data_IF_488649050787
#
_entry.id   IF_488649050787
#
_cell.length_a   1.000
_cell.length_b   1.000
_cell.length_c   1.000
_cell.angle_alpha   90.00
_cell.angle_beta   90.00
_cell.angle_gamma   90.00
#
_symmetry.space_group_name_H-M   'P 1'
#
loop_
_entity.id
_entity.type
_entity.pdbx_description
1 polymer ?
#
# COMPACT_ATOMS: atom_id res chain seq x y z
N UNK A 1 56.28 -11.80 -14.27
CA UNK A 1 55.32 -11.34 -13.65
C UNK A 1 54.87 -9.75 -14.49
N UNK A 2 54.36 -10.01 -16.39
CA UNK A 2 53.98 -9.06 -16.84
C UNK A 2 53.00 -9.70 -18.08
N UNK A 3 52.84 -10.68 -17.75
CA UNK A 3 51.53 -11.44 -18.29
C UNK A 3 50.36 -11.50 -18.29
N UNK A 4 50.14 -11.48 -16.29
CA UNK A 4 49.12 -11.54 -15.62
C UNK A 4 48.30 -10.14 -15.76
N UNK A 5 49.31 -8.63 -16.11
CA UNK A 5 47.96 -7.23 -16.49
C UNK A 5 47.63 -7.31 -17.76
N UNK A 6 47.82 -8.37 -18.72
CA UNK A 6 47.58 -8.17 -19.68
C UNK A 6 46.21 -8.90 -20.41
N UNK A 7 45.90 -10.21 -19.39
CA UNK A 7 44.87 -10.70 -19.35
C UNK A 7 43.61 -10.08 -18.11
N UNK A 8 44.09 -8.94 -17.64
CA UNK A 8 43.03 -8.92 -16.52
C UNK A 8 42.70 -6.91 -16.99
N UNK A 9 43.12 -6.50 -18.22
CA UNK A 9 42.80 -5.28 -18.49
C UNK A 9 41.54 -5.87 -19.78
N UNK A 10 41.35 -7.02 -20.17
CA UNK A 10 41.01 -7.18 -21.65
C UNK A 10 40.03 -7.54 -21.09
N UNK A 11 40.03 -8.24 -19.83
CA UNK A 11 38.28 -8.62 -19.30
C UNK A 11 37.34 -7.69 -19.11
N UNK A 12 38.11 -6.52 -18.44
CA UNK A 12 37.53 -5.72 -17.83
C UNK A 12 36.79 -4.37 -18.89
N UNK A 13 37.81 -4.59 -20.13
CA UNK A 13 36.75 -3.90 -21.82
C UNK A 13 36.11 -4.58 -22.13
N UNK A 14 36.24 -6.11 -21.98
CA UNK A 14 35.10 -7.19 -22.70
C UNK A 14 33.69 -6.75 -22.28
N UNK A 15 33.63 -6.80 -20.80
CA UNK A 15 32.28 -6.61 -20.19
C UNK A 15 31.67 -5.08 -20.62
N UNK A 16 32.67 -3.84 -20.27
CA UNK A 16 32.36 -2.91 -20.71
C UNK A 16 31.51 -2.63 -22.68
N UNK A 17 32.26 -3.66 -23.09
CA UNK A 17 31.45 -3.09 -24.24
C UNK A 17 30.60 -4.59 -24.70
N UNK A 18 29.99 -5.32 -23.79
CA UNK A 18 28.85 -6.27 -23.45
C UNK A 18 27.98 -5.10 -22.69
N UNK A 19 28.04 -4.53 -21.72
CA UNK A 19 26.95 -3.90 -21.19
C UNK A 19 26.77 -2.53 -21.99
N UNK A 20 27.71 -2.41 -22.83
CA UNK A 20 27.25 -0.96 -23.84
C UNK A 20 26.68 -1.54 -25.21
N UNK A 21 26.20 -2.63 -25.46
CA UNK A 21 26.00 -3.48 -26.75
C UNK A 21 24.84 -3.75 -26.09
N UNK A 22 23.79 -4.07 -24.97
CA UNK A 22 22.90 -4.83 -24.25
C UNK A 22 21.55 -3.49 -23.62
N UNK A 23 22.82 -1.86 -23.88
CA UNK A 23 20.96 -1.07 -24.02
C UNK A 23 20.76 -0.92 -24.96
N UNK A 24 19.62 -1.75 -25.35
CA UNK A 24 18.26 -1.46 -26.23
C UNK A 24 18.65 0.22 -25.99
N UNK A 25 18.35 1.13 -27.10
CA UNK A 25 17.56 2.28 -27.07
C UNK A 25 16.42 2.11 -26.74
N UNK A 26 15.88 2.07 -25.17
CA UNK A 26 14.58 3.01 -25.45
C UNK A 26 14.83 3.75 -25.93
N UNK A 27 13.50 4.52 -26.66
CA UNK A 27 13.51 5.72 -26.65
C UNK A 27 13.58 6.36 -25.96
N UNK A 28 14.16 7.33 -26.30
CA UNK A 28 14.44 8.73 -25.12
C UNK A 28 12.59 8.78 -24.99
N UNK A 29 11.94 8.31 -23.83
CA UNK A 29 11.03 9.13 -22.82
C UNK A 29 11.56 10.00 -22.33
N UNK A 30 11.38 11.38 -23.10
CA UNK A 30 11.28 13.05 -22.56
C UNK A 30 11.24 12.19 -21.18
N UNK A 31 11.90 12.27 -20.19
CA UNK A 31 11.41 12.57 -18.75
C UNK A 31 10.85 13.99 -18.85
N UNK A 32 9.56 13.95 -19.68
CA UNK A 32 8.53 15.25 -19.12
C UNK A 32 8.74 15.32 -17.42
N UNK A 33 9.70 16.53 -16.96
CA UNK A 33 9.84 16.92 -15.92
C UNK A 33 8.30 17.29 -15.26
N UNK A 34 7.84 16.23 -14.94
CA UNK A 34 7.21 16.03 -13.97
C UNK A 34 6.71 17.43 -12.88
N UNK A 35 6.18 18.37 -12.91
CA UNK A 35 5.80 19.34 -12.16
C UNK A 35 5.48 18.66 -10.46
N UNK A 36 6.47 18.35 -9.53
CA UNK A 36 5.99 17.70 -7.89
C UNK A 36 5.42 19.26 -7.62
N UNK A 37 4.45 18.88 -6.89
CA UNK A 37 3.40 20.21 -5.91
C UNK A 37 3.82 19.21 -4.88
N UNK A 38 4.45 19.05 -4.11
CA UNK A 38 4.83 18.52 -2.91
C UNK A 38 4.17 19.49 -1.49
N UNK A 39 2.97 18.93 -0.99
CA UNK A 39 2.31 19.62 -0.26
C UNK A 39 3.35 18.99 1.48
N UNK A 40 4.11 20.49 2.13
CA UNK A 40 4.17 20.09 3.55
C UNK A 40 3.46 19.22 4.85
N UNK A 41 3.45 19.40 5.89
CA UNK A 41 2.72 18.84 6.70
C UNK A 41 1.14 19.34 7.22
N UNK A 42 1.50 20.88 7.36
CA UNK A 42 0.21 21.93 7.33
C UNK A 42 -0.80 21.46 5.90
N UNK A 43 -0.26 21.58 5.31
CA UNK A 43 -1.26 21.37 3.71
C UNK A 43 -1.33 20.08 3.52
N UNK A 44 -1.28 19.01 3.96
CA UNK A 44 -1.32 17.37 4.17
C UNK A 44 -2.25 17.67 5.40
N UNK A 45 -2.50 17.86 6.26
CA UNK A 45 -3.38 17.98 7.14
C UNK A 45 -4.79 18.97 7.30
N UNK A 46 -4.72 19.70 6.06
CA UNK A 46 -5.28 20.59 5.50
C UNK A 46 -6.09 20.03 4.45
N UNK A 47 -5.55 19.12 3.84
CA UNK A 47 -6.15 18.52 2.53
C UNK A 47 -6.86 17.54 3.20
N UNK A 48 -6.11 16.64 4.02
CA UNK A 48 -6.75 15.22 4.39
C UNK A 48 -8.22 16.02 5.43
N UNK A 49 -8.22 16.75 5.95
CA UNK A 49 -9.65 17.00 6.78
C UNK A 49 -10.46 17.58 5.67
N UNK A 50 -10.62 18.26 4.08
CA UNK A 50 -11.08 18.47 3.67
C UNK A 50 -11.41 17.40 3.13
N UNK A 51 -11.02 16.66 2.96
CA UNK A 51 -10.84 15.17 2.21
C UNK A 51 -12.23 14.53 3.01
N UNK A 52 -11.83 13.96 4.30
CA UNK A 52 -12.51 13.59 5.46
C UNK A 52 -13.82 14.47 5.48
N UNK A 53 -14.09 15.72 5.21
CA UNK A 53 -15.24 16.22 5.34
C UNK A 53 -16.42 15.70 4.12
N UNK A 54 -15.41 15.96 2.97
CA UNK A 54 -15.91 15.52 1.87
C UNK A 54 -16.68 14.19 1.86
N UNK A 55 -15.85 13.31 2.08
CA UNK A 55 -16.28 11.87 2.57
C UNK A 55 -17.39 11.41 3.14
N UNK A 56 -17.41 12.82 4.34
CA UNK A 56 -18.10 12.51 5.08
C UNK A 56 -19.65 13.27 4.68
N UNK A 57 -19.42 14.49 4.22
CA UNK A 57 -20.67 14.81 2.96
C UNK A 57 -21.42 13.70 2.23
N UNK A 58 -20.39 13.24 1.54
CA UNK A 58 -20.58 12.46 0.54
C UNK A 58 -21.48 10.66 1.13
N UNK A 59 -21.19 10.33 2.17
CA UNK A 59 -22.14 9.00 2.57
C UNK A 59 -22.65 9.55 3.98
N UNK A 60 -23.47 10.59 3.66
CA UNK A 60 -24.36 11.03 4.41
C UNK A 60 -25.30 11.64 2.87
N UNK A 61 -25.28 12.29 1.62
CA UNK A 61 -25.94 11.91 0.45
C UNK A 61 -26.05 11.17 -0.23
N UNK A 62 -25.40 10.26 0.25
CA UNK A 62 -25.49 8.80 -0.82
C UNK A 62 -25.74 7.40 0.10
N UNK A 63 -26.92 6.71 -0.31
CA UNK A 63 -27.69 6.13 0.80
C UNK A 63 -27.22 4.97 0.41
N UNK A 64 -26.61 4.29 -0.80
CA UNK A 64 -25.56 3.59 -0.92
C UNK A 64 -24.47 3.04 -0.18
N UNK A 65 -23.68 4.43 0.16
CA UNK A 65 -22.10 4.32 0.78
C UNK A 65 -22.81 3.97 2.39
N UNK A 66 -23.23 4.83 2.70
CA UNK A 66 -24.59 4.55 4.02
C UNK A 66 -24.68 2.86 4.09
N UNK A 67 -25.58 2.52 3.27
CA UNK A 67 -26.13 0.95 3.68
C UNK A 67 -25.31 -0.06 3.24
N UNK A 68 -23.90 0.34 2.21
CA UNK A 68 -23.10 -0.88 2.64
C UNK A 68 -21.55 -0.36 3.25
N UNK A 69 -22.09 0.90 3.99
CA UNK A 69 -21.33 0.82 5.56
C UNK A 69 -19.98 1.15 4.92
N UNK A 70 -19.59 2.21 3.66
CA UNK A 70 -18.29 2.44 3.80
C UNK A 70 -17.80 3.63 4.21
N UNK A 71 -16.93 3.57 4.77
CA UNK A 71 -16.32 4.47 6.23
C UNK A 71 -16.24 5.88 4.93
N UNK A 72 -16.49 6.97 5.75
CA UNK A 72 -15.99 7.94 5.26
C UNK A 72 -14.82 8.45 4.55
N UNK A 73 -13.34 7.93 5.08
CA UNK A 73 -12.23 8.02 4.55
C UNK A 73 -12.27 7.90 3.40
N UNK A 74 -12.83 6.64 3.13
CA UNK A 74 -12.54 5.92 1.84
C UNK A 74 -13.47 6.72 0.50
N UNK A 75 -14.14 7.30 1.37
CA UNK A 75 -15.24 7.43 0.13
C UNK A 75 -14.54 8.85 -0.24
N UNK A 76 -13.92 9.53 0.92
CA UNK A 76 -13.57 11.22 0.06
C UNK A 76 -12.06 10.88 -0.22
N UNK A 77 -11.35 9.87 0.49
CA UNK A 77 -9.92 9.02 -0.69
C UNK A 77 -10.37 9.19 -2.01
N UNK A 78 -11.08 8.23 -2.50
CA UNK A 78 -11.44 7.83 -3.77
C UNK A 78 -12.04 9.14 -4.73
N UNK A 79 -12.60 10.01 -4.22
CA UNK A 79 -12.71 11.00 -4.82
C UNK A 79 -11.05 12.23 -5.63
N UNK A 80 -10.91 12.09 -4.41
CA UNK A 80 -9.14 12.59 -4.24
C UNK A 80 -8.41 12.02 -5.07
N UNK A 81 -8.40 10.73 -4.70
CA UNK A 81 -7.48 9.59 -5.98
C UNK A 81 -8.11 10.02 -7.54
N UNK A 82 -9.37 9.95 -7.89
CA UNK A 82 -9.55 10.42 -9.15
C UNK A 82 -9.63 11.70 -9.38
N UNK A 83 -9.41 12.79 -8.47
CA UNK A 83 -8.74 14.17 -8.63
C UNK A 83 -7.50 13.84 -9.35
N UNK A 84 -6.35 13.78 -8.06
CA UNK A 84 -5.31 13.40 -8.51
C UNK A 84 -4.74 12.55 -9.77
N UNK A 85 -5.32 11.69 -10.31
CA UNK A 85 -5.42 11.23 -10.95
C UNK A 85 -5.58 11.90 -12.69
N UNK A 86 -6.58 12.46 -12.65
CA UNK A 86 -7.23 13.74 -13.37
C UNK A 86 -6.40 14.80 -13.73
N UNK A 87 -5.70 15.40 -12.86
CA UNK A 87 -4.91 16.67 -12.47
C UNK A 87 -3.46 15.90 -13.32
N UNK A 88 -2.57 14.73 -12.79
CA UNK A 88 -1.92 14.22 -13.58
C UNK A 88 -2.26 13.98 -14.66
N UNK A 89 -2.79 13.44 -15.48
CA UNK A 89 -2.70 12.96 -16.87
C UNK A 89 -3.34 14.28 -17.47
N UNK A 90 -3.83 15.09 -16.81
CA UNK A 90 -4.53 16.63 -18.18
C UNK A 90 -3.36 17.59 -18.01
N UNK A 91 -2.78 17.68 -17.04
CA UNK A 91 -1.90 18.93 -16.52
C UNK A 91 -0.77 18.37 -16.81
N UNK A 92 -0.37 17.11 -15.80
CA UNK A 92 1.27 16.50 -15.81
C UNK A 92 1.10 16.70 -14.33
N UNK A 93 0.76 17.09 -13.48
CA UNK A 93 1.01 17.87 -12.13
C UNK A 93 1.14 16.21 -11.34
N UNK A 94 2.33 15.79 -10.35
CA UNK A 94 2.15 14.99 -9.31
C UNK A 94 2.12 15.69 -7.95
N UNK A 95 0.80 15.22 -7.68
CA UNK A 95 0.84 15.79 -6.41
C UNK A 95 1.14 14.96 -4.76
N UNK A 96 2.43 15.19 -4.01
CA UNK A 96 2.79 14.34 -3.39
C UNK A 96 2.27 15.38 -1.73
N UNK A 97 2.32 14.33 -0.66
CA UNK A 97 2.15 14.44 0.75
C UNK A 97 2.52 13.75 1.42
N UNK A 98 2.85 14.72 2.75
CA UNK A 98 4.42 14.37 3.62
C UNK A 98 3.61 12.82 4.50
N UNK A 99 4.77 12.14 4.14
CA UNK A 99 5.17 10.73 4.57
C UNK A 99 5.45 10.78 6.12
N UNK A 100 6.00 11.90 6.28
CA UNK A 100 6.05 11.80 8.00
C UNK A 100 5.11 12.39 8.89
N UNK A 101 3.67 13.08 8.15
CA UNK A 101 2.38 13.30 9.12
C UNK A 101 1.92 11.73 9.10
N UNK A 102 1.87 10.66 7.98
CA UNK A 102 1.31 9.77 7.49
C UNK A 102 2.04 8.70 8.59
N UNK A 103 3.33 8.30 8.76
CA UNK A 103 3.80 7.50 9.61
C UNK A 103 3.47 8.05 11.05
N UNK A 104 3.71 8.92 11.57
CA UNK A 104 3.18 10.04 12.90
C UNK A 104 1.86 9.58 12.92
N UNK A 105 0.79 9.48 12.14
CA UNK A 105 -0.69 9.12 12.54
C UNK A 105 -0.56 7.74 13.03
N UNK A 106 -0.34 6.89 11.89
CA UNK A 106 0.12 5.41 11.95
C UNK A 106 0.66 5.18 13.59
N UNK A 107 2.13 5.60 13.49
CA UNK A 107 2.44 5.23 14.94
C UNK A 107 1.68 5.43 16.19
N UNK A 108 0.97 6.81 16.43
CA UNK A 108 -0.66 7.72 17.36
C UNK A 108 -1.29 5.73 17.06
N UNK A 109 -1.93 5.51 15.69
CA UNK A 109 -2.80 5.10 15.94
C UNK A 109 -2.74 3.20 16.51
N UNK A 110 -1.24 2.64 15.93
CA UNK A 110 -1.32 1.25 16.59
C UNK A 110 -0.26 1.61 18.18
N UNK A 111 0.08 2.72 18.74
CA UNK A 111 -0.03 3.15 20.16
C UNK A 111 -1.16 2.70 20.64
N UNK A 112 -2.79 3.46 20.23
CA UNK A 112 -3.90 3.80 21.11
C UNK A 112 -4.47 2.33 21.34
N UNK A 113 -4.07 2.00 20.25
CA UNK A 113 -4.75 -0.09 20.43
C UNK A 113 -3.84 -0.30 21.18
N UNK A 114 -2.56 -0.22 21.75
CA UNK A 114 -2.12 -1.40 22.06
C UNK A 114 -2.43 -0.75 23.95
N UNK A 115 -2.18 0.67 24.34
CA UNK A 115 -2.83 1.29 25.59
C UNK A 115 -4.21 0.96 25.92
N UNK A 116 -5.01 0.87 24.81
CA UNK A 116 -6.79 0.51 25.31
C UNK A 116 -6.57 -1.15 25.15
N UNK A 117 -5.88 -2.11 25.10
CA UNK A 117 -5.37 -3.21 25.59
C UNK A 117 -5.83 -3.50 27.02
N UNK A 118 -6.71 -4.46 27.50
CA UNK A 118 -7.02 -4.41 28.59
C UNK A 118 -7.30 -5.84 28.92
N UNK A 119 -6.51 -6.61 29.32
CA UNK A 119 -5.81 -8.23 30.22
C UNK A 119 -7.16 -8.82 30.99
N UNK A 120 -7.49 -8.40 31.35
CA UNK A 120 -8.86 -8.44 31.96
C UNK A 120 -10.13 -8.92 31.50
N UNK A 121 -10.47 -7.66 30.37
CA UNK A 121 -11.46 -7.99 29.10
C UNK A 121 -11.14 -9.01 28.28
N UNK A 122 -9.63 -9.76 28.03
CA UNK A 122 -9.07 -10.48 27.31
C UNK A 122 -9.32 -12.24 28.40
N UNK A 123 -9.41 -12.25 29.47
CA UNK A 123 -9.79 -13.24 30.37
C UNK A 123 -11.42 -13.74 30.31
N UNK A 124 -12.21 -12.67 30.20
CA UNK A 124 -13.51 -12.37 30.10
C UNK A 124 -14.18 -13.33 28.94
N UNK A 125 -13.48 -13.08 27.95
CA UNK A 125 -13.60 -13.71 26.29
C UNK A 125 -13.15 -15.31 26.53
N UNK A 126 -12.48 -15.39 27.78
CA UNK A 126 -12.56 -17.52 27.58
C UNK A 126 -12.38 -17.89 26.49
N UNK A 127 -12.78 -19.38 26.99
CA UNK A 127 -12.56 -20.45 25.30
C UNK A 127 -12.68 -19.92 24.41
N UNK A 128 -14.16 -19.14 24.45
CA UNK A 128 -14.88 -18.31 23.37
C UNK A 128 -13.72 -17.56 22.26
N UNK A 129 -12.84 -16.62 22.77
CA UNK A 129 -12.24 -16.04 22.40
C UNK A 129 -10.72 -16.70 22.04
N UNK A 130 -10.55 -17.88 23.22
CA UNK A 130 -9.31 -18.62 21.90
C UNK A 130 -9.71 -19.38 20.65
N UNK A 131 -11.21 -20.03 20.81
CA UNK A 131 -11.53 -20.84 19.12
C UNK A 131 -11.55 -19.75 18.45
N UNK A 132 -11.97 -18.79 18.78
CA UNK A 132 -11.86 -17.57 17.61
C UNK A 132 -10.49 -16.37 17.26
N UNK A 133 -9.33 -16.59 18.30
CA UNK A 133 -8.18 -16.38 17.48
C UNK A 133 -7.85 -17.97 16.84
N UNK A 134 -7.93 -18.66 17.40
CA UNK A 134 -7.30 -20.30 16.50
C UNK A 134 -7.81 -19.73 14.95
N UNK A 135 -9.17 -19.83 14.78
CA UNK A 135 -10.16 -19.53 13.38
C UNK A 135 -9.75 -18.49 12.64
N UNK A 136 -9.07 -17.30 13.13
CA UNK A 136 -8.38 -16.29 12.41
C UNK A 136 -7.22 -16.38 12.17
N UNK A 137 -6.18 -17.02 12.61
CA UNK A 137 -4.48 -17.56 12.52
C UNK A 137 -4.72 -18.61 11.41
N UNK A 138 -5.75 -19.55 11.77
CA UNK A 138 -5.95 -20.48 10.40
C UNK A 138 -6.08 -19.81 8.92
N UNK A 139 -7.21 -18.99 9.17
CA UNK A 139 -7.88 -18.09 8.01
C UNK A 139 -6.37 -16.97 7.50
N UNK A 140 -5.90 -17.00 8.07
CA UNK A 140 -4.80 -15.93 7.76
C UNK A 140 -3.57 -16.90 6.78
N UNK A 141 -3.65 -18.09 7.42
CA UNK A 141 -2.07 -19.05 6.90
C UNK A 141 -2.61 -19.19 5.59
N UNK A 142 -4.09 -19.58 5.13
CA UNK A 142 -4.63 -20.21 4.49
C UNK A 142 -5.28 -19.05 3.55
N UNK A 143 -5.33 -17.61 3.93
CA UNK A 143 -5.12 -16.34 2.49
C UNK A 143 -3.89 -16.10 2.24
N UNK A 144 -2.88 -16.33 3.02
CA UNK A 144 -1.26 -15.97 2.56
C UNK A 144 -0.97 -16.97 1.55
N UNK A 145 -1.41 -18.36 1.99
CA UNK A 145 -0.86 -19.72 1.02
C UNK A 145 -2.12 -19.21 -0.22
N UNK A 146 -2.80 -18.53 -0.50
CA UNK A 146 -3.47 -18.64 -1.67
C UNK A 146 -3.07 -17.44 -2.33
N UNK A 147 -2.74 -16.17 -1.60
CA UNK A 147 -2.30 -15.28 -2.44
C UNK A 147 -0.77 -15.29 -2.60
N UNK A 148 0.01 -16.17 -2.42
CA UNK A 148 1.23 -16.06 -2.86
C UNK A 148 1.38 -17.45 -3.77
N UNK A 149 0.46 -18.41 -3.84
CA UNK A 149 0.00 -19.50 -5.09
C UNK A 149 -0.36 -18.50 -6.22
N UNK A 150 -1.07 -17.69 -6.27
CA UNK A 150 -1.86 -16.85 -6.88
C UNK A 150 -0.35 -15.97 -7.59
N UNK A 151 0.03 -15.59 -6.97
CA UNK A 151 1.33 -14.50 -7.12
C UNK A 151 2.28 -15.76 -8.07
N UNK A 152 2.91 -16.54 -7.56
CA UNK A 152 4.02 -17.13 -8.44
C UNK A 152 3.26 -17.95 -9.67
N UNK A 153 1.68 -18.26 -9.95
CA UNK A 153 1.05 -18.46 -10.97
C UNK A 153 0.87 -17.66 -12.44
N UNK A 154 1.15 -16.26 -11.70
CA UNK A 154 1.39 -15.03 -12.35
C UNK A 154 2.42 -14.92 -12.68
N UNK A 155 3.54 -15.23 -12.00
CA UNK A 155 4.60 -15.17 -12.25
C UNK A 155 5.75 -13.72 -11.76
N UNK A 156 4.34 -13.36 -10.96
CA UNK A 156 4.72 -11.95 -10.20
C UNK A 156 5.71 -12.52 -8.63
N UNK A 157 6.42 -11.27 -7.68
CA UNK A 157 6.79 -11.92 -6.84
C UNK A 157 5.76 -12.21 -5.96
N UNK A 158 6.31 -13.26 -5.25
CA UNK A 158 5.33 -13.98 -4.07
C UNK A 158 4.76 -12.79 -2.88
N UNK A 159 5.46 -12.15 -2.69
CA UNK A 159 5.51 -10.98 -1.52
C UNK A 159 3.64 -10.26 -1.56
N UNK A 160 3.92 -9.77 -3.23
CA UNK A 160 2.95 -9.36 -3.75
C UNK A 160 1.89 -9.85 -3.59
N UNK A 161 1.68 -11.10 -3.04
CA UNK A 161 0.60 -11.94 -2.64
C UNK A 161 0.38 -12.07 -1.59
N UNK A 162 0.77 -11.74 -0.55
CA UNK A 162 1.11 -11.35 1.10
C UNK A 162 0.25 -9.84 1.38
N UNK A 163 0.81 -8.97 0.15
CA UNK A 163 0.24 -7.38 0.21
C UNK A 163 -1.35 -7.77 -0.18
N UNK A 164 -1.79 -8.43 -1.34
CA UNK A 164 -2.97 -8.95 -1.50
C UNK A 164 -3.69 -9.68 -0.76
N UNK A 165 -3.10 -10.05 0.11
CA UNK A 165 -3.59 -11.05 1.37
C UNK A 165 -3.54 -10.86 2.47
N UNK A 166 -3.37 -11.27 3.62
CA UNK A 166 -3.55 -11.14 4.85
C UNK A 166 -3.15 -9.30 5.40
N UNK A 167 -2.21 -9.13 4.64
CA UNK A 167 -1.74 -7.64 5.12
C UNK A 167 -2.37 -6.98 5.02
N UNK A 168 -3.52 -6.82 4.38
CA UNK A 168 -4.79 -5.74 3.36
C UNK A 168 -5.88 -6.13 3.75
N UNK A 169 -6.32 -7.22 3.28
CA UNK A 169 -7.54 -7.83 3.57
C UNK A 169 -8.23 -8.29 4.86
N UNK A 170 -6.97 -8.31 5.90
CA UNK A 170 -7.16 -9.21 7.37
C UNK A 170 -6.61 -7.84 8.13
N UNK A 171 -5.54 -6.92 7.87
CA UNK A 171 -4.64 -6.37 8.44
C UNK A 171 -5.47 -5.06 8.18
N UNK A 172 -5.79 -4.01 6.63
CA UNK A 172 -6.18 -2.93 6.49
C UNK A 172 -5.48 -2.08 6.42
N UNK A 173 -5.87 -1.02 6.03
CA UNK A 173 -4.58 0.46 5.60
C UNK A 173 -3.39 0.80 6.65
N UNK A 174 -3.92 0.77 8.08
CA UNK A 174 -2.60 0.15 9.29
C UNK A 174 -2.04 -0.24 9.00
N UNK A 175 -1.77 -1.71 8.86
CA UNK A 175 -0.67 -3.19 7.91
C UNK A 175 -0.19 -2.32 6.90
N UNK A 176 -1.20 -2.20 5.68
CA UNK A 176 -0.78 -1.96 4.62
C UNK A 176 0.46 -1.01 4.94
N UNK A 177 0.17 0.16 5.18
CA UNK A 177 1.08 1.22 5.28
C UNK A 177 2.57 0.62 6.14
N UNK A 178 2.35 0.39 7.06
CA UNK A 178 3.06 -0.24 7.93
C UNK A 178 4.54 -1.54 7.18
N UNK A 179 3.52 -2.26 6.47
CA UNK A 179 4.35 -3.29 5.66
C UNK A 179 4.53 -2.98 3.84
N UNK A 180 3.66 -2.29 3.76
CA UNK A 180 4.14 -1.96 2.79
C UNK A 180 5.17 -1.04 2.26
N UNK A 181 5.56 0.20 3.06
CA UNK A 181 6.90 0.51 3.44
C UNK A 181 8.05 -0.19 3.35
N UNK A 182 8.42 -1.12 4.64
CA UNK A 182 9.26 -2.16 4.81
C UNK A 182 9.31 -2.91 3.40
N UNK A 183 8.57 -3.35 2.68
CA UNK A 183 8.62 -4.71 1.47
C UNK A 183 9.59 -3.37 0.12
N UNK A 184 9.23 -2.26 0.00
CA UNK A 184 9.26 -1.25 -0.73
C UNK A 184 11.42 -1.09 -0.34
N UNK A 185 11.74 -0.67 0.66
CA UNK A 185 12.69 -0.63 1.22
C UNK A 185 14.07 -1.57 1.60
N UNK A 186 13.03 -2.29 2.17
CA UNK A 186 14.32 -3.88 2.74
C UNK A 186 13.40 -4.40 1.52
N UNK A 187 13.10 -5.21 0.87
CA UNK A 187 12.81 -5.93 -0.22
C UNK A 187 12.69 -5.72 -1.34
N UNK A 188 12.68 -4.39 -1.91
CA UNK A 188 12.99 -3.55 -3.11
C UNK A 188 11.07 -4.09 -4.29
N UNK A 189 10.40 -3.80 -3.12
CA UNK A 189 9.32 -4.11 -4.12
C UNK A 189 8.16 -3.21 -4.68
N UNK A 190 9.17 -2.22 -5.46
CA UNK A 190 8.32 -1.20 -6.26
C UNK A 190 6.97 -1.10 -6.12
N UNK A 191 6.41 0.04 -5.49
CA UNK A 191 4.79 0.34 -5.20
C UNK A 191 4.36 -0.28 -4.68
N UNK A 192 4.35 -1.19 -3.90
CA UNK A 192 4.13 -2.11 -2.73
C UNK A 192 3.68 -0.95 -1.78
N UNK A 193 3.57 0.14 -1.07
CA UNK A 193 3.24 0.78 -0.53
C UNK A 193 1.69 1.40 -1.24
N UNK A 194 1.80 1.67 -2.44
CA UNK A 194 0.66 2.24 -3.00
C UNK A 194 -0.57 0.54 -3.28
N UNK A 195 0.39 -0.37 -3.45
CA UNK A 195 -0.57 -1.69 -3.75
C UNK A 195 -1.29 -2.07 -2.64
N UNK A 196 -0.12 -1.85 -1.57
CA UNK A 196 -1.36 -2.26 -0.52
C UNK A 196 -2.55 -1.37 0.04
N UNK A 197 -2.49 0.03 -0.14
CA UNK A 197 -3.54 1.46 0.36
C UNK A 197 -4.57 0.51 -1.08
N UNK A 198 -4.63 0.34 -2.01
CA UNK A 198 -5.45 0.11 -2.72
C UNK A 198 -5.90 -1.07 -2.65
N UNK A 199 -5.41 -2.09 -2.33
CA UNK A 199 -6.00 -3.59 -2.00
C UNK A 199 -6.97 -3.61 -1.06
N UNK A 200 -6.23 -2.89 0.34
CA UNK A 200 -7.03 -2.57 1.33
C UNK A 200 -8.53 -1.81 1.05
N UNK A 201 -8.37 -0.59 0.54
CA UNK A 201 -9.76 0.14 -0.12
C UNK A 201 -10.44 -1.26 -0.48
N UNK A 202 -9.94 -1.71 -1.67
CA UNK A 202 -10.68 -2.90 -2.09
C UNK A 202 -11.43 -3.95 -1.39
N UNK A 203 -11.16 -4.45 -0.52
CA UNK A 203 -11.14 -4.85 0.47
C UNK A 203 -11.87 -4.61 1.00
N UNK A 204 -11.85 -3.09 2.01
CA UNK A 204 -12.77 -2.88 2.74
C UNK A 204 -14.17 -2.72 1.74
N UNK A 205 -13.97 -1.78 0.33
CA UNK A 205 -15.43 -1.40 -0.12
C UNK A 205 -16.19 -3.16 0.09
N UNK A 206 -15.59 -4.45 -0.82
CA UNK A 206 -15.91 -5.59 -1.21
C UNK A 206 -16.75 -6.15 -0.02
N UNK A 207 -15.80 -6.25 1.61
CA UNK A 207 -16.33 -6.17 2.14
C UNK A 207 -17.83 -5.45 2.58
N UNK A 208 -17.75 -4.50 2.81
CA UNK A 208 -18.58 -3.75 2.98
C UNK A 208 -20.17 -3.98 2.33
N UNK A 209 -19.75 -4.34 0.94
CA UNK A 209 -21.23 -4.57 -0.19
C UNK A 209 -21.62 -6.13 0.33
N UNK A 210 -20.70 -7.02 0.36
CA UNK A 210 -20.93 -8.21 1.12
C UNK A 210 -21.52 -8.46 2.29
N UNK A 211 -21.18 -7.70 3.23
CA UNK A 211 -21.25 -8.03 4.51
C UNK A 211 -22.61 -6.80 5.28
N UNK A 212 -23.05 -5.62 4.60
CA UNK A 212 -23.55 -4.45 4.71
C UNK A 212 -25.38 -4.97 4.57
N UNK A 213 -25.99 -5.79 3.67
CA UNK A 213 -26.88 -5.60 4.05
C UNK A 213 -27.25 -6.73 4.85
N UNK A 214 -26.83 -7.38 5.52
CA UNK A 214 -26.75 -8.48 6.85
C UNK A 214 -26.86 -7.85 7.94
#
# INVERSE_FOLDING_TARGET
MKIERILFFNLSSLSQVVTASITWKTPLIIEEELMEFTFNAFYTLIAAVIVLLLGRFLVHKIDFLRRYNIPEPVAGGLVAAIVSLIVHNVWGYSITTSSELQTSFMLIFFASIGLSANFAKLKEGGVGLLIFLVCVASFIIVQNAVGISLATLLGIDPLIGLIAGSITLTGGHGTAGAWGEILEVEHGIKGALALGMASATFGLIIGGIIGGPL
#
